data_IF_670015738979
#
_entry.id   IF_670015738979
#
_cell.length_a   1.000
_cell.length_b   1.000
_cell.length_c   1.000
_cell.angle_alpha   90.00
_cell.angle_beta   90.00
_cell.angle_gamma   90.00
#
_symmetry.space_group_name_H-M   'P 1'
#
loop_
_entity.id
_entity.type
_entity.pdbx_description
1 polymer ?
#
# COMPACT_ATOMS: atom_id res chain seq x y z
N UNK A 1 -8.99 3.49 20.89
CA UNK A 1 -10.24 3.27 20.21
C UNK A 1 -11.00 2.60 20.57
N UNK A 2 -10.78 0.59 21.04
CA UNK A 2 -11.59 -0.36 21.01
C UNK A 2 -12.76 0.01 22.60
N UNK A 3 -11.97 0.97 23.42
CA UNK A 3 -13.28 1.23 24.70
C UNK A 3 -14.24 2.12 24.27
N UNK A 4 -13.60 3.40 23.29
CA UNK A 4 -14.83 4.47 23.05
C UNK A 4 -15.81 3.60 22.25
N UNK A 5 -15.21 2.78 21.09
CA UNK A 5 -15.98 2.31 20.17
C UNK A 5 -16.72 1.03 21.16
N UNK A 6 -16.67 0.48 21.73
CA UNK A 6 -17.55 -0.26 23.09
C UNK A 6 -18.13 0.61 23.65
N UNK A 7 -17.69 1.55 24.60
CA UNK A 7 -19.00 2.75 25.09
C UNK A 7 -19.89 3.62 24.21
N UNK A 8 -19.30 3.81 23.31
CA UNK A 8 -20.34 4.31 21.52
C UNK A 8 -21.26 3.08 21.81
N UNK A 9 -21.02 1.65 21.13
CA UNK A 9 -21.91 0.65 21.15
C UNK A 9 -22.84 0.80 22.13
N UNK A 10 -22.61 0.44 23.20
CA UNK A 10 -23.32 0.38 24.41
C UNK A 10 -24.42 1.70 24.58
N UNK A 11 -23.99 3.42 24.25
CA UNK A 11 -24.47 4.02 24.42
C UNK A 11 -25.79 3.99 23.57
N UNK A 12 -25.45 3.85 22.41
CA UNK A 12 -26.16 3.34 21.36
C UNK A 12 -27.53 2.21 21.47
N UNK A 13 -27.00 1.61 22.18
CA UNK A 13 -27.96 0.18 22.32
C UNK A 13 -27.62 -1.30 21.36
N UNK A 14 -26.31 -1.03 20.65
CA UNK A 14 -25.85 -2.08 19.58
C UNK A 14 -25.19 -2.89 20.36
N UNK A 15 -24.22 -2.75 21.68
CA UNK A 15 -23.95 -3.85 22.52
C UNK A 15 -24.85 -3.88 23.61
N UNK A 16 -25.49 -5.53 23.77
CA UNK A 16 -26.29 -5.28 24.70
C UNK A 16 -25.58 -6.22 26.03
N UNK A 17 -25.12 -6.72 25.56
CA UNK A 17 -23.69 -7.57 26.40
C UNK A 17 -22.38 -7.54 25.74
N UNK A 18 -21.75 -8.30 26.83
CA UNK A 18 -20.74 -8.61 26.42
C UNK A 18 -20.38 -9.28 25.36
N UNK A 19 -21.06 -10.79 24.75
CA UNK A 19 -20.97 -11.35 23.63
C UNK A 19 -21.45 -10.66 22.68
N UNK A 20 -22.14 -9.66 22.55
CA UNK A 20 -22.66 -8.86 21.31
C UNK A 20 -20.70 -8.08 20.63
N UNK A 21 -20.39 -7.84 21.76
CA UNK A 21 -19.13 -7.31 21.68
C UNK A 21 -18.00 -8.11 20.92
N UNK A 22 -17.90 -9.59 21.71
CA UNK A 22 -17.08 -10.67 21.43
C UNK A 22 -17.20 -11.17 19.53
N UNK A 23 -19.11 -11.28 19.16
CA UNK A 23 -19.10 -11.64 18.38
C UNK A 23 -19.04 -10.45 16.82
N UNK A 24 -19.01 -9.07 17.33
CA UNK A 24 -18.61 -7.86 16.22
C UNK A 24 -17.27 -8.00 16.31
N UNK A 25 -16.05 -8.61 17.00
CA UNK A 25 -14.45 -8.91 16.87
C UNK A 25 -14.73 -10.19 15.92
N UNK A 26 -15.37 -10.84 16.15
CA UNK A 26 -15.23 -12.43 15.18
C UNK A 26 -15.54 -12.00 13.59
N UNK A 27 -16.83 -10.98 13.59
CA UNK A 27 -17.08 -10.39 12.51
C UNK A 27 -16.12 -9.79 11.78
N UNK A 28 -15.28 -8.85 12.33
CA UNK A 28 -14.24 -8.03 12.16
C UNK A 28 -13.06 -9.20 11.35
N UNK A 29 -12.73 -10.07 12.45
CA UNK A 29 -11.58 -11.14 12.47
C UNK A 29 -11.74 -12.01 10.79
N UNK A 30 -13.44 -12.61 10.27
CA UNK A 30 -13.75 -13.21 9.24
C UNK A 30 -13.78 -12.20 7.82
N UNK A 31 -13.54 -10.89 8.16
CA UNK A 31 -13.11 -9.97 6.78
C UNK A 31 -11.34 -10.05 6.94
N UNK A 32 -10.96 -10.32 7.91
CA UNK A 32 -9.44 -10.52 7.64
C UNK A 32 -8.83 -11.47 7.14
N UNK A 33 -9.95 -13.09 7.04
CA UNK A 33 -9.21 -14.16 6.03
C UNK A 33 -8.59 -14.55 4.96
N UNK A 34 -8.90 -13.36 4.14
CA UNK A 34 -8.00 -13.51 2.51
C UNK A 34 -6.77 -12.91 3.25
N UNK A 35 -6.59 -11.77 4.24
CA UNK A 35 -5.17 -11.21 4.27
C UNK A 35 -4.56 -11.95 5.20
N UNK A 36 -5.06 -13.07 6.18
CA UNK A 36 -4.49 -14.15 7.05
C UNK A 36 -3.86 -15.20 5.77
N UNK A 37 -4.19 -15.38 4.67
CA UNK A 37 -3.68 -16.25 3.80
C UNK A 37 -2.74 -15.56 2.73
N UNK A 38 -2.76 -14.05 2.25
CA UNK A 38 -2.24 -13.66 1.98
C UNK A 38 -0.25 -13.59 3.23
N UNK A 39 -0.75 -13.25 3.86
CA UNK A 39 0.44 -12.82 4.99
C UNK A 39 0.99 -14.14 5.21
N UNK A 40 0.30 -15.73 5.22
CA UNK A 40 1.00 -17.01 5.11
C UNK A 40 1.96 -16.91 4.16
N UNK A 41 1.95 -16.82 3.09
CA UNK A 41 2.36 -17.04 1.94
C UNK A 41 3.59 -16.03 1.68
N UNK A 42 3.48 -14.77 2.16
CA UNK A 42 4.06 -13.72 2.22
C UNK A 42 5.42 -14.15 3.03
N UNK A 43 5.29 -14.52 4.63
CA UNK A 43 5.98 -15.26 5.70
C UNK A 43 6.98 -16.45 5.11
N UNK A 44 6.06 -16.74 4.57
CA UNK A 44 6.93 -18.31 3.40
C UNK A 44 7.90 -17.84 2.50
N UNK A 45 7.50 -16.67 1.41
CA UNK A 45 8.24 -16.19 1.24
C UNK A 45 9.61 -15.63 1.45
N UNK A 46 9.41 -14.71 2.62
CA UNK A 46 10.01 -13.79 3.83
C UNK A 46 11.06 -15.39 3.96
N UNK A 47 10.58 -16.07 4.34
CA UNK A 47 11.33 -17.21 5.24
C UNK A 47 12.68 -17.72 4.09
N UNK A 48 11.87 -18.12 2.86
CA UNK A 48 12.73 -18.98 2.22
C UNK A 48 13.73 -17.96 1.25
N UNK A 49 13.28 -16.66 0.82
CA UNK A 49 14.02 -15.76 0.46
C UNK A 49 15.63 -15.17 1.22
N UNK A 50 14.90 -15.10 2.94
CA UNK A 50 16.07 -15.20 3.64
C UNK A 50 17.27 -16.90 3.63
N UNK A 51 16.23 -17.98 4.05
CA UNK A 51 17.23 -18.91 3.85
C UNK A 51 18.14 -19.56 2.56
N UNK A 52 17.60 -19.17 1.44
CA UNK A 52 18.62 -19.10 -0.12
C UNK A 52 19.43 -18.14 -0.25
N UNK A 53 20.06 -17.50 0.87
CA UNK A 53 20.89 -16.57 0.66
C UNK A 53 20.34 -15.10 -0.99
N UNK A 54 19.32 -15.48 -1.01
CA UNK A 54 19.18 -14.63 -2.47
C UNK A 54 18.61 -13.04 -1.98
N UNK A 55 18.14 -13.03 -0.89
CA UNK A 55 17.96 -11.50 -0.26
C UNK A 55 18.84 -10.64 0.01
N UNK A 56 20.39 -11.77 0.36
CA UNK A 56 21.43 -10.55 0.71
C UNK A 56 22.07 -10.30 -0.90
N UNK A 57 21.92 -11.34 -1.53
CA UNK A 57 22.64 -11.51 -3.24
C UNK A 57 21.83 -10.41 -3.84
N UNK A 58 20.79 -10.24 -3.62
CA UNK A 58 19.47 -9.12 -4.70
C UNK A 58 20.35 -7.85 -3.58
N UNK A 59 19.84 -7.27 -2.72
CA UNK A 59 20.08 -6.24 -1.85
C UNK A 59 21.49 -5.70 -2.03
N UNK A 60 22.28 -6.46 -1.88
CA UNK A 60 23.65 -6.26 -2.47
C UNK A 60 23.56 -6.10 -3.38
N UNK A 61 23.60 -6.41 -4.66
CA UNK A 61 23.83 -6.32 -6.40
C UNK A 61 23.32 -4.63 -6.23
N UNK A 62 21.79 -4.56 -5.87
CA UNK A 62 20.96 -3.59 -6.18
C UNK A 62 21.48 -2.33 -5.27
N UNK A 63 22.44 -2.77 -4.21
CA UNK A 63 22.55 -1.60 -3.72
C UNK A 63 23.85 -1.02 -4.94
N UNK A 64 24.88 -1.58 -5.13
CA UNK A 64 25.81 -1.41 -5.89
C UNK A 64 25.75 -1.14 -7.52
N UNK A 65 24.74 -1.24 -7.95
CA UNK A 65 23.90 -0.33 -9.21
C UNK A 65 23.13 1.25 -8.23
N UNK A 66 22.54 0.96 -7.25
CA UNK A 66 22.34 2.41 -6.92
C UNK A 66 23.61 3.63 -6.34
N UNK A 67 24.92 2.67 -5.97
CA UNK A 67 26.16 3.44 -5.08
C UNK A 67 26.90 4.01 -7.06
N UNK A 68 26.37 2.95 -7.84
CA UNK A 68 27.31 3.31 -9.13
C UNK A 68 26.71 4.77 -9.84
N UNK A 69 25.29 5.18 -9.55
CA UNK A 69 24.49 5.86 -10.03
C UNK A 69 25.67 7.08 -9.54
N UNK A 70 25.67 6.76 -8.22
CA UNK A 70 26.18 8.57 -7.23
C UNK A 70 25.34 9.90 -7.28
N UNK A 71 23.76 9.55 -7.35
CA UNK A 71 22.64 10.23 -7.76
C UNK A 71 22.38 10.97 -5.88
N UNK A 72 22.61 10.09 -4.61
CA UNK A 72 22.54 10.29 -3.63
C UNK A 72 20.50 9.57 -2.76
N UNK A 73 20.21 10.27 -1.67
CA UNK A 73 19.46 10.06 -1.16
C UNK A 73 17.79 10.32 -1.73
N UNK A 74 17.89 11.60 -2.08
CA UNK A 74 16.84 12.51 -2.94
C UNK A 74 16.33 12.24 -3.97
N UNK A 75 17.19 11.73 -4.98
CA UNK A 75 16.62 11.14 -6.53
C UNK A 75 16.56 9.12 -6.05
N UNK A 76 16.97 8.93 -5.40
CA UNK A 76 16.85 7.71 -5.24
C UNK A 76 15.60 7.42 -4.67
N UNK A 77 15.00 8.27 -3.30
CA UNK A 77 13.91 8.36 -2.68
C UNK A 77 12.57 8.87 -3.94
N UNK A 78 12.67 9.50 -4.63
CA UNK A 78 12.06 10.04 -5.41
C UNK A 78 11.60 9.12 -6.58
N UNK A 79 12.42 8.22 -7.04
CA UNK A 79 12.62 7.20 -8.08
C UNK A 79 12.21 5.78 -7.46
N UNK A 80 12.15 5.56 -6.33
CA UNK A 80 10.89 4.53 -5.25
C UNK A 80 9.80 5.10 -5.26
N UNK A 81 9.43 6.46 -5.07
CA UNK A 81 8.27 7.20 -4.98
C UNK A 81 7.46 6.46 -5.91
N UNK A 82 8.06 7.00 -7.40
CA UNK A 82 7.47 6.75 -9.09
C UNK A 82 7.57 4.99 -9.27
N UNK A 83 8.25 4.20 -8.52
CA UNK A 83 7.99 2.85 -8.57
C UNK A 83 7.35 2.78 -8.10
N UNK A 84 7.18 2.47 -6.90
CA UNK A 84 5.98 2.22 -5.79
C UNK A 84 4.53 2.93 -6.95
N UNK A 85 4.60 3.90 -7.05
CA UNK A 85 3.03 4.50 -8.03
C UNK A 85 2.96 3.59 -9.36
N UNK A 86 3.81 3.66 -9.99
CA UNK A 86 3.47 2.34 -11.15
C UNK A 86 2.93 1.11 -10.94
N UNK A 87 4.19 0.53 -9.88
CA UNK A 87 3.54 -0.97 -9.29
C UNK A 87 2.17 -0.70 -8.63
N UNK A 88 1.55 -0.01 -8.02
CA UNK A 88 0.07 0.54 -7.73
C UNK A 88 -1.14 0.70 -8.79
N UNK A 89 -0.94 1.08 -9.88
CA UNK A 89 -1.35 1.27 -10.91
C UNK A 89 -1.83 -0.48 -11.41
N UNK A 90 -1.39 -1.51 -11.25
CA UNK A 90 -1.08 -3.28 -11.35
C UNK A 90 -1.53 -4.00 -10.31
N UNK A 91 -2.00 -3.40 -8.98
CA UNK A 91 -1.96 -4.31 -8.05
C UNK A 91 -2.39 -2.77 -7.19
N UNK A 92 -3.87 -3.23 -6.71
CA UNK A 92 -4.76 -2.25 -5.89
C UNK A 92 -4.38 -2.79 -4.50
N UNK A 93 -3.37 -3.92 -3.81
CA UNK A 93 -3.41 -3.81 -2.59
C UNK A 93 -2.42 -3.13 -1.83
N UNK A 94 -2.32 -2.63 -1.17
CA UNK A 94 -1.16 -1.89 -0.34
C UNK A 94 -0.40 -2.62 0.28
N UNK A 95 -1.00 -3.74 0.90
CA UNK A 95 -0.63 -4.96 2.15
C UNK A 95 0.52 -5.87 1.14
N UNK A 96 -0.33 -6.25 0.08
CA UNK A 96 0.09 -7.24 -0.89
C UNK A 96 1.10 -7.25 -1.67
N UNK A 97 1.87 -5.43 -1.86
CA UNK A 97 2.44 -5.16 -2.97
C UNK A 97 3.72 -4.73 -1.51
N UNK A 98 3.48 -4.04 -0.53
CA UNK A 98 4.53 -3.74 0.76
C UNK A 98 5.29 -5.27 1.02
N UNK A 99 4.05 -6.46 1.11
CA UNK A 99 5.06 -8.01 1.30
C UNK A 99 6.38 -8.43 0.53
N UNK A 100 6.12 -7.69 -0.86
CA UNK A 100 6.71 -8.45 -1.90
C UNK A 100 8.04 -7.62 -1.87
N UNK A 101 7.56 -6.23 -1.83
CA UNK A 101 9.57 -5.12 -1.78
C UNK A 101 9.43 -5.13 -0.53
N UNK A 102 9.40 -4.90 0.32
CA UNK A 102 9.85 -4.64 1.58
C UNK A 102 11.05 -5.72 1.65
N UNK A 103 10.99 -7.23 1.67
CA UNK A 103 12.10 -7.78 1.95
C UNK A 103 13.42 -7.81 1.12
N UNK A 104 12.78 -7.24 -0.48
CA UNK A 104 13.85 -6.89 -1.31
C UNK A 104 14.62 -5.44 -1.04
N UNK A 105 14.02 -3.88 -0.76
CA UNK A 105 14.21 -2.82 -0.87
C UNK A 105 14.75 -2.53 0.50
N UNK A 106 14.02 -3.08 1.60
CA UNK A 106 14.90 -2.80 2.95
C UNK A 106 15.93 -2.66 3.06
N UNK A 107 16.40 -4.07 2.76
CA UNK A 107 17.53 -4.54 3.28
C UNK A 107 19.06 -3.53 2.08
N UNK A 108 18.46 -3.44 0.61
CA UNK A 108 19.27 -2.55 -0.07
C UNK A 108 19.50 -1.24 0.36
N UNK A 109 18.22 -0.82 0.69
CA UNK A 109 18.16 1.01 1.27
C UNK A 109 19.20 0.62 2.56
N UNK A 110 19.11 -0.39 3.49
CA UNK A 110 19.79 -0.06 4.86
C UNK A 110 21.35 -0.35 4.56
N UNK A 111 21.75 -0.83 3.21
CA UNK A 111 23.01 -1.24 2.85
C UNK A 111 23.94 0.52 2.04
N UNK A 112 23.00 1.13 1.71
CA UNK A 112 23.17 2.15 1.36
C UNK A 112 23.17 3.25 2.75
N UNK A 113 22.66 2.88 3.97
CA UNK A 113 22.72 3.81 4.96
C UNK A 113 21.44 4.26 5.12
N UNK A 114 20.57 4.12 4.44
CA UNK A 114 19.05 4.56 4.68
C UNK A 114 18.20 3.66 5.54
N UNK A 115 17.70 4.22 6.88
CA UNK A 115 16.42 3.77 7.28
C UNK A 115 15.39 2.70 6.91
N UNK A 116 15.15 1.93 7.63
CA UNK A 116 13.85 1.04 7.25
C UNK A 116 12.62 2.10 6.90
N UNK A 117 12.36 2.89 8.04
CA UNK A 117 11.29 3.68 8.56
C UNK A 117 11.03 4.56 6.91
N UNK A 118 11.91 5.42 6.63
CA UNK A 118 12.26 6.44 5.39
C UNK A 118 12.02 5.12 4.27
N UNK A 119 12.30 4.17 4.15
CA UNK A 119 11.76 2.90 2.55
C UNK A 119 10.19 3.13 2.54
N UNK A 120 9.38 2.25 4.24
CA UNK A 120 7.99 2.33 4.20
C UNK A 120 7.59 3.84 3.98
N UNK A 121 8.13 4.96 4.36
CA UNK A 121 7.29 6.10 3.86
C UNK A 121 7.38 6.53 2.77
N UNK A 122 8.79 6.90 2.13
CA UNK A 122 8.29 6.77 0.32
C UNK A 122 7.63 5.51 -0.40
N UNK A 123 7.03 4.20 0.13
CA UNK A 123 6.57 3.37 -0.32
C UNK A 123 5.25 3.60 -0.25
N UNK A 124 4.65 4.17 1.03
CA UNK A 124 3.46 4.97 1.36
C UNK A 124 2.87 5.65 0.45
N UNK A 125 3.92 7.29 0.12
CA UNK A 125 3.72 8.01 -0.37
C UNK A 125 3.55 7.28 -1.66
N UNK A 126 4.35 6.89 -2.37
CA UNK A 126 4.43 6.24 -3.68
C UNK A 126 2.88 5.45 -3.75
N UNK A 127 2.31 4.75 -2.64
CA UNK A 127 0.95 3.64 -3.13
C UNK A 127 0.14 4.80 -3.50
N UNK A 128 0.42 5.72 -2.52
CA UNK A 128 -1.18 6.80 -2.10
C UNK A 128 -1.54 7.56 -3.67
N UNK A 129 -0.15 8.40 -3.72
CA UNK A 129 -0.50 8.97 -5.30
C UNK A 129 -0.85 8.66 -6.33
N UNK A 130 -0.96 7.56 -6.58
CA UNK A 130 -1.52 7.06 -7.79
C UNK A 130 -3.04 5.93 -7.34
N UNK A 131 -3.69 5.93 -6.34
CA UNK A 131 -4.56 5.50 -6.28
C UNK A 131 -5.85 6.38 -7.25
N UNK A 132 -6.51 7.30 -7.15
CA UNK A 132 -7.17 7.82 -7.36
C UNK A 132 -7.03 7.85 -8.81
N UNK A 133 -6.03 7.19 -9.71
CA UNK A 133 -6.10 7.10 -11.01
C UNK A 133 -5.77 5.57 -11.49
N UNK A 134 -5.91 4.57 -10.20
CA UNK A 134 -5.66 2.90 -10.28
C UNK A 134 -7.12 2.42 -10.66
N UNK A 135 -7.02 1.52 -11.83
CA UNK A 135 -8.39 0.95 -12.24
C UNK A 135 -8.22 -0.30 -11.27
N UNK A 136 -7.24 -0.87 -11.08
CA UNK A 136 -7.52 -1.93 -10.05
C UNK A 136 -7.84 -1.50 -8.37
N UNK A 137 -7.94 -0.41 -8.39
CA UNK A 137 -8.69 0.33 -6.87
C UNK A 137 -10.61 -0.55 -6.79
N UNK A 138 -10.58 -1.38 -5.25
CA UNK A 138 -11.80 -1.77 -5.21
C UNK A 138 -12.84 -1.46 -5.40
N UNK A 139 -12.83 0.30 -5.20
CA UNK A 139 -13.65 1.27 -5.29
C UNK A 139 -14.36 1.86 -6.63
N UNK A 140 -13.12 1.80 -7.49
CA UNK A 140 -13.20 2.64 -9.08
C UNK A 140 -14.54 2.29 -9.82
N UNK A 141 -15.07 1.32 -9.64
CA UNK A 141 -16.32 1.02 -10.41
C UNK A 141 -18.00 1.98 -9.74
N UNK A 142 -17.70 2.20 -8.84
CA UNK A 142 -18.33 2.47 -7.99
C UNK A 142 -18.24 4.23 -8.14
N UNK A 143 -17.27 4.66 -8.42
CA UNK A 143 -16.74 6.07 -8.05
C UNK A 143 -17.36 6.36 -10.09
N UNK A 144 -16.86 5.84 -10.94
CA UNK A 144 -16.98 5.91 -12.23
C UNK A 144 -19.19 5.64 -12.24
N UNK A 145 -19.55 5.03 -11.54
CA UNK A 145 -21.30 4.90 -11.51
C UNK A 145 -21.57 6.39 -10.83
N UNK A 146 -21.12 7.05 -9.89
CA UNK A 146 -21.48 8.25 -9.30
C UNK A 146 -20.96 9.27 -10.27
N UNK A 147 -19.44 9.29 -11.25
CA UNK A 147 -19.80 10.53 -12.51
C UNK A 147 -20.67 10.21 -13.38
N UNK A 148 -21.20 8.95 -13.81
CA UNK A 148 -22.29 8.65 -14.68
C UNK A 148 -23.43 9.47 -14.42
N UNK A 149 -23.60 9.77 -12.78
CA UNK A 149 -24.78 9.97 -12.27
C UNK A 149 -25.38 11.66 -12.25
N UNK A 150 -23.59 12.55 -13.06
CA UNK A 150 -23.40 13.68 -13.33
C UNK A 150 -23.11 14.41 -14.71
N UNK A 151 -22.76 13.10 -15.79
CA UNK A 151 -22.14 12.88 -16.67
C UNK A 151 -22.12 11.71 -17.07
N UNK A 152 -23.53 11.58 -18.16
CA UNK A 152 -23.72 10.27 -18.61
C UNK A 152 -22.95 9.73 -19.60
N UNK A 153 -21.85 10.16 -19.99
CA UNK A 153 -20.93 9.59 -21.02
C UNK A 153 -19.49 9.69 -20.35
N UNK A 154 -19.58 9.77 -19.32
CA UNK A 154 -18.08 9.35 -18.50
C UNK A 154 -17.67 8.31 -18.31
N UNK A 155 -17.06 8.20 -18.62
CA UNK A 155 -16.00 6.13 -18.42
C UNK A 155 -14.60 6.43 -17.75
N UNK A 156 -14.08 5.05 -17.98
CA UNK A 156 -12.78 4.90 -17.40
C UNK A 156 -11.24 5.92 -17.42
N UNK A 157 -11.73 6.42 -19.09
CA UNK A 157 -11.20 7.39 -19.53
C UNK A 157 -11.08 8.88 -18.98
N UNK A 158 -12.29 9.11 -19.21
CA UNK A 158 -13.14 10.49 -18.32
C UNK A 158 -12.46 10.92 -17.06
N UNK A 159 -12.25 9.66 -16.24
CA UNK A 159 -12.49 9.64 -14.84
C UNK A 159 -10.98 10.18 -14.23
N UNK A 160 -9.92 8.85 -15.01
CA UNK A 160 -8.61 9.20 -14.82
C UNK A 160 -8.10 10.36 -15.58
N UNK A 161 -8.44 10.85 -16.42
CA UNK A 161 -7.66 12.01 -17.01
C UNK A 161 -8.22 13.28 -16.12
N UNK A 162 -9.33 13.04 -15.25
CA UNK A 162 -10.03 14.31 -14.08
C UNK A 162 -8.98 14.37 -13.28
N UNK A 163 -8.96 13.49 -12.84
CA UNK A 163 -7.64 12.64 -11.38
C UNK A 163 -6.27 12.82 -11.58
N UNK A 164 -6.21 12.70 -12.90
CA UNK A 164 -4.23 12.73 -13.41
C UNK A 164 -3.67 14.15 -12.72
N UNK A 165 -4.64 15.20 -12.93
CA UNK A 165 -3.61 16.49 -12.40
C UNK A 165 -3.73 16.35 -10.97
N UNK A 166 -4.54 15.68 -10.37
CA UNK A 166 -4.26 15.89 -8.99
C UNK A 166 -3.41 14.63 -8.46
N UNK A 167 -3.38 13.80 -8.68
CA UNK A 167 -2.40 12.70 -8.87
C UNK A 167 -1.10 13.41 -9.07
N UNK A 168 -0.45 14.37 -9.90
CA UNK A 168 0.60 14.52 -9.89
C UNK A 168 1.22 15.99 -8.81
N UNK A 169 -0.13 16.96 -8.62
CA UNK A 169 -0.09 17.51 -7.73
C UNK A 169 0.45 17.28 -6.18
N UNK A 170 -0.80 15.94 -5.87
CA UNK A 170 -0.27 15.09 -4.85
C UNK A 170 1.20 14.68 -5.11
N UNK A 171 1.88 14.19 -5.79
CA UNK A 171 3.02 13.14 -6.28
C UNK A 171 4.14 14.81 -5.40
N UNK A 172 4.44 15.53 -6.58
CA UNK A 172 5.09 17.20 -6.11
C UNK A 172 5.11 17.74 -4.80
N UNK A 173 3.70 17.65 -4.14
CA UNK A 173 3.43 17.93 -2.65
C UNK A 173 3.82 17.06 -1.46
N UNK A 174 3.95 15.72 -1.56
CA UNK A 174 4.83 14.63 -0.88
C UNK A 174 5.76 14.27 -1.23
N UNK A 175 6.71 14.37 -2.10
CA UNK A 175 7.97 13.63 -2.28
C UNK A 175 8.96 15.13 -1.98
#
# INVERSE_FOLDING_TARGET
FGATGMVYGVVMGKFKSDTDVIKSMAGSMKTLSMYLVLVFFAAQFVAYFKWSNLGIITAVKGADVLKSLNWGVIPTMILFVIFSGLINLLMGSASAKWAILAPIFIPMFMILGYSPELSQVVYRIGDSITNIISPMMSFFALIIAYFQSYDSKAGLGTLVSTMLPYSLFFFLGWS
#
